data_IF_416681729046
#
_entry.id   IF_416681729046
#
_cell.length_a   1.000
_cell.length_b   1.000
_cell.length_c   1.000
_cell.angle_alpha   90.00
_cell.angle_beta   90.00
_cell.angle_gamma   90.00
#
_symmetry.space_group_name_H-M   'P 1'
#
loop_
_entity.id
_entity.type
_entity.pdbx_description
1 polymer ?
#
# COMPACT_ATOMS: atom_id res chain seq x y z
N UNK A 1 -6.20 1.19 -7.01
CA UNK A 1 -4.72 1.55 -7.59
C UNK A 1 -3.93 0.89 -6.72
N UNK A 2 -2.75 0.66 -7.70
CA UNK A 2 -1.87 -0.38 -7.15
C UNK A 2 -0.57 0.13 -7.03
N UNK A 3 0.88 -0.17 -6.40
CA UNK A 3 1.66 -0.05 -6.90
C UNK A 3 2.47 -0.97 -7.61
N UNK A 4 3.15 -0.42 -8.94
CA UNK A 4 3.58 -1.59 -9.84
C UNK A 4 4.88 -0.95 -10.07
N UNK A 5 6.22 -1.75 -10.51
CA UNK A 5 7.63 -1.87 -11.05
C UNK A 5 7.81 -2.18 -12.37
N UNK A 6 8.72 -1.31 -13.12
CA UNK A 6 8.44 -1.06 -14.65
C UNK A 6 10.08 -0.83 -14.31
N UNK A 7 10.69 -1.82 -15.42
CA UNK A 7 12.51 -1.93 -15.68
C UNK A 7 12.38 -1.21 -17.12
N UNK A 8 13.36 -0.70 -16.98
CA UNK A 8 14.32 0.15 -18.31
C UNK A 8 15.66 -0.65 -18.27
N UNK A 9 16.00 -1.02 -19.62
CA UNK A 9 17.65 -1.68 -19.82
C UNK A 9 17.65 -0.17 -20.23
N UNK A 10 19.12 0.30 -20.35
CA UNK A 10 20.18 1.34 -20.42
C UNK A 10 20.78 0.71 -21.84
N UNK A 11 21.46 1.41 -22.11
CA UNK A 11 22.66 0.99 -23.64
C UNK A 11 23.70 0.84 -22.89
N UNK A 12 24.12 0.80 -21.57
CA UNK A 12 25.06 0.26 -21.47
C UNK A 12 25.13 -1.30 -20.39
N UNK A 13 23.68 -1.87 -20.62
CA UNK A 13 23.18 -2.90 -19.82
C UNK A 13 22.71 -3.17 -18.49
N UNK A 14 23.04 -2.07 -17.88
CA UNK A 14 22.46 -1.67 -16.41
C UNK A 14 20.87 -1.78 -16.83
N UNK A 15 20.17 -1.99 -15.70
CA UNK A 15 18.62 -2.07 -15.64
C UNK A 15 18.50 -1.77 -14.30
N UNK A 16 17.53 -0.26 -14.86
CA UNK A 16 16.68 0.57 -13.85
C UNK A 16 15.17 0.21 -13.62
N UNK A 17 15.02 0.17 -12.44
CA UNK A 17 13.70 -0.20 -12.22
C UNK A 17 13.21 0.89 -11.37
N UNK A 18 11.85 1.50 -12.00
CA UNK A 18 10.66 2.69 -12.12
C UNK A 18 9.75 1.91 -10.75
N UNK A 19 9.01 2.69 -9.72
CA UNK A 19 8.07 2.58 -9.09
C UNK A 19 6.90 3.65 -9.27
N UNK A 20 5.71 2.91 -9.44
CA UNK A 20 4.98 4.00 -9.95
C UNK A 20 3.38 3.10 -9.22
N UNK A 21 2.54 4.37 -8.51
CA UNK A 21 0.96 4.45 -8.21
C UNK A 21 0.48 4.24 -9.83
N UNK A 22 -0.54 3.43 -9.92
CA UNK A 22 -1.13 3.39 -11.26
C UNK A 22 -2.66 3.18 -10.45
N UNK A 23 -3.56 3.42 -11.67
CA UNK A 23 -4.80 2.93 -11.62
C UNK A 23 -5.43 2.87 -12.89
N UNK A 24 -6.76 1.42 -12.86
CA UNK A 24 -6.80 0.49 -14.05
C UNK A 24 -8.38 1.69 -14.08
N UNK A 25 -8.34 2.25 -15.63
CA UNK A 25 -9.81 2.66 -15.91
C UNK A 25 -10.19 1.75 -17.20
N UNK A 26 -11.61 1.51 -17.39
CA UNK A 26 -11.91 0.90 -18.28
C UNK A 26 -12.51 2.15 -19.64
N UNK A 27 -11.50 1.78 -20.89
CA UNK A 27 -11.38 2.59 -21.68
C UNK A 27 -12.85 2.96 -22.45
N UNK A 28 -13.33 3.92 -22.57
CA UNK A 28 -14.94 4.45 -22.66
C UNK A 28 -15.43 3.86 -24.13
N UNK A 29 -14.49 4.24 -25.00
CA UNK A 29 -14.79 3.38 -26.26
C UNK A 29 -14.19 2.14 -26.73
N UNK A 30 -13.28 1.52 -26.05
CA UNK A 30 -12.49 0.21 -26.42
C UNK A 30 -13.13 -0.85 -25.42
N UNK A 31 -13.28 -1.59 -25.60
CA UNK A 31 -13.41 -3.05 -24.58
C UNK A 31 -12.43 -3.48 -23.77
N UNK A 32 -11.44 -2.63 -23.57
CA UNK A 32 -10.48 -3.35 -22.87
C UNK A 32 -9.76 -1.91 -21.40
N UNK A 33 -9.33 -2.58 -20.92
CA UNK A 33 -8.38 -1.94 -19.25
C UNK A 33 -7.11 -0.99 -19.76
N UNK A 34 -7.64 0.07 -19.42
CA UNK A 34 -5.96 1.30 -19.57
C UNK A 34 -5.46 1.50 -18.34
N UNK A 35 -4.11 1.19 -18.25
CA UNK A 35 -3.46 1.46 -17.22
C UNK A 35 -3.11 3.01 -16.98
N UNK A 36 -3.55 3.94 -16.18
CA UNK A 36 -3.20 5.22 -15.92
C UNK A 36 -2.50 5.48 -14.55
N UNK A 37 -1.20 5.96 -14.93
CA UNK A 37 0.09 6.34 -14.02
C UNK A 37 -0.39 7.53 -13.38
N UNK A 38 -0.59 7.17 -12.21
CA UNK A 38 -0.84 8.52 -11.33
C UNK A 38 0.13 9.19 -10.93
N UNK A 39 0.89 8.68 -10.19
CA UNK A 39 2.68 9.21 -9.87
C UNK A 39 3.65 8.08 -9.71
N UNK A 40 4.55 8.81 -10.32
CA UNK A 40 6.02 7.98 -10.15
C UNK A 40 7.16 8.63 -9.14
N UNK A 41 6.92 7.24 -8.27
CA UNK A 41 7.91 7.78 -7.17
C UNK A 41 9.39 7.58 -7.33
N UNK A 42 9.66 7.53 -8.59
CA UNK A 42 11.11 7.63 -8.97
C UNK A 42 11.83 6.20 -9.11
N UNK A 43 12.95 5.96 -9.23
CA UNK A 43 13.80 5.08 -9.02
C UNK A 43 13.92 3.97 -7.69
N UNK A 44 13.85 2.73 -7.84
CA UNK A 44 13.86 1.97 -7.16
C UNK A 44 14.84 1.82 -5.65
N UNK A 45 15.83 2.38 -6.41
CA UNK A 45 17.64 2.75 -5.61
C UNK A 45 17.70 3.91 -5.45
N UNK A 46 16.86 4.74 -5.21
CA UNK A 46 16.89 6.33 -5.29
C UNK A 46 15.29 6.69 -4.67
N UNK A 47 15.01 5.59 -3.73
CA UNK A 47 13.63 6.04 -3.20
C UNK A 47 13.46 6.75 -2.21
N UNK A 48 12.89 8.04 -1.72
CA UNK A 48 13.05 8.43 -0.30
C UNK A 48 11.88 7.50 0.40
N UNK A 49 12.57 6.44 1.21
CA UNK A 49 11.85 5.93 2.22
C UNK A 49 10.77 6.63 3.06
N UNK A 50 11.40 7.54 3.58
CA UNK A 50 10.51 8.47 4.78
C UNK A 50 9.51 8.91 3.77
N UNK A 51 9.43 9.50 3.10
CA UNK A 51 8.33 10.18 2.58
C UNK A 51 7.17 9.15 2.03
N UNK A 52 7.78 7.84 1.41
CA UNK A 52 6.98 6.87 1.37
C UNK A 52 6.03 6.39 2.99
N UNK A 53 7.09 6.69 4.04
CA UNK A 53 6.43 6.80 5.39
C UNK A 53 5.17 6.94 5.80
N UNK A 54 5.55 8.68 5.16
CA UNK A 54 4.98 9.75 5.85
C UNK A 54 3.56 9.46 5.01
N UNK A 55 3.66 8.95 3.63
CA UNK A 55 2.63 8.55 2.40
C UNK A 55 1.58 7.74 3.33
N UNK A 56 2.04 6.61 3.88
CA UNK A 56 1.55 5.49 4.29
C UNK A 56 0.45 6.06 5.62
N UNK A 57 1.25 6.51 6.25
CA UNK A 57 0.42 6.79 7.37
C UNK A 57 -0.42 8.01 7.01
N UNK A 58 -0.31 9.20 6.16
CA UNK A 58 -1.06 9.81 5.65
C UNK A 58 -2.67 9.33 5.25
N UNK A 59 -2.07 7.62 4.63
CA UNK A 59 -3.30 7.41 3.48
C UNK A 59 -4.20 6.36 5.00
N UNK A 60 -3.34 5.84 5.67
CA UNK A 60 -4.06 5.15 6.96
C UNK A 60 -5.32 6.21 7.95
N UNK A 61 -5.28 7.23 8.13
CA UNK A 61 -5.80 8.03 8.37
C UNK A 61 -7.19 7.76 7.97
N UNK A 62 -7.20 7.43 6.60
CA UNK A 62 -8.52 7.56 5.92
C UNK A 62 -9.31 6.25 6.07
N UNK A 63 -8.79 5.03 7.07
CA UNK A 63 -8.94 3.50 6.76
C UNK A 63 -9.86 3.46 8.23
N UNK A 64 -10.88 2.74 8.44
CA UNK A 64 -11.00 2.54 9.71
C UNK A 64 -10.22 1.55 10.54
N UNK A 65 -10.32 1.81 11.82
CA UNK A 65 -9.37 1.33 12.73
C UNK A 65 -9.42 -0.27 12.78
N UNK A 66 -10.07 -0.80 12.69
CA UNK A 66 -10.39 -2.33 12.00
C UNK A 66 -10.15 -2.42 10.65
N UNK A 67 -10.13 -1.97 9.61
CA UNK A 67 -8.86 -2.40 8.64
C UNK A 67 -7.41 -1.84 8.77
N UNK A 68 -7.35 -0.48 10.01
CA UNK A 68 -5.98 -0.33 9.56
C UNK A 68 -5.37 -1.64 10.82
N UNK A 69 -5.88 -2.46 11.53
CA UNK A 69 -5.50 -3.16 12.11
C UNK A 69 -4.96 -4.74 11.64
N UNK A 70 -5.52 -4.82 10.69
CA UNK A 70 -5.90 -6.13 9.64
C UNK A 70 -4.79 -5.88 8.75
N UNK A 71 -4.73 -4.66 8.42
CA UNK A 71 -3.80 -4.10 7.37
C UNK A 71 -2.28 -4.39 8.07
N UNK A 72 -2.07 -3.83 9.47
CA UNK A 72 -0.96 -4.06 9.92
C UNK A 72 -0.58 -5.36 10.18
N UNK A 73 -1.37 -6.17 11.09
CA UNK A 73 -1.46 -7.87 11.25
C UNK A 73 -0.74 -8.59 9.49
N UNK A 74 -1.29 -8.08 8.85
CA UNK A 74 -1.45 -9.09 6.84
C UNK A 74 0.23 -8.04 6.84
N UNK A 75 0.79 -7.10 7.29
CA UNK A 75 2.16 -6.58 6.97
C UNK A 75 2.86 -7.41 7.88
N UNK A 76 2.70 -7.28 8.95
CA UNK A 76 3.58 -7.97 10.12
C UNK A 76 3.71 -9.36 9.96
N UNK A 77 2.96 -10.32 9.25
CA UNK A 77 3.02 -11.54 8.88
C UNK A 77 2.48 -11.90 10.50
N UNK A 78 1.56 -11.82 11.27
CA UNK A 78 1.06 -12.37 12.35
C UNK A 78 -0.65 -12.36 11.81
N UNK A 79 -0.49 -13.68 10.98
CA UNK A 79 -1.40 -14.14 10.53
C UNK A 79 -2.65 -14.55 11.55
N UNK A 80 -2.16 -14.83 12.79
CA UNK A 80 -2.97 -16.19 13.72
C UNK A 80 -3.43 -15.11 14.92
N UNK A 81 -3.60 -13.83 15.07
CA UNK A 81 -4.09 -13.32 15.73
C UNK A 81 -5.26 -12.44 15.32
N UNK A 82 -6.54 -12.90 15.73
CA UNK A 82 -7.79 -12.18 15.39
C UNK A 82 -8.20 -11.48 16.38
N UNK A 83 -8.29 -10.25 16.58
CA UNK A 83 -9.32 -9.27 17.08
C UNK A 83 -10.66 -9.67 17.62
N UNK A 84 -10.49 -10.39 18.63
CA UNK A 84 -12.01 -10.97 19.24
C UNK A 84 -13.00 -9.50 19.80
N UNK A 85 -12.77 -9.03 20.79
CA UNK A 85 -13.44 -7.69 21.90
C UNK A 85 -11.90 -7.27 22.12
N UNK A 86 -12.45 -5.88 22.79
CA UNK A 86 -11.65 -4.64 23.63
C UNK A 86 -12.44 -4.59 24.98
N UNK A 87 -12.29 -4.76 25.99
CA UNK A 87 -12.71 -4.16 27.26
C UNK A 87 -12.17 -2.92 27.89
N UNK A 88 -12.22 -2.35 28.79
CA UNK A 88 -12.08 -0.99 29.73
C UNK A 88 -11.70 -1.76 30.74
N UNK A 89 -9.96 -1.61 31.28
CA UNK A 89 -9.50 -2.07 32.14
C UNK A 89 -9.87 -1.58 33.70
N UNK A 90 -10.91 -1.97 34.50
CA UNK A 90 -11.08 -1.43 35.42
C UNK A 90 -12.59 -1.61 35.93
N UNK A 91 -14.03 -2.32 34.94
CA UNK A 91 -15.35 -3.11 34.95
C UNK A 91 -14.86 -4.07 36.32
N UNK A 92 -15.28 -4.25 37.17
CA UNK A 92 -15.62 -5.03 38.40
C UNK A 92 -16.79 -6.68 37.68
N UNK A 93 -15.60 -7.82 37.17
CA UNK A 93 -16.43 -8.49 36.72
C UNK A 93 -17.43 -9.51 38.19
N UNK A 94 -18.35 -8.92 38.08
CA UNK A 94 -19.23 -9.34 38.99
C UNK A 94 -19.98 -10.82 38.56
N UNK A 95 -19.38 -12.22 39.17
CA UNK A 95 -19.96 -13.54 38.56
C UNK A 95 -21.69 -13.52 39.02
#
# INVERSE_FOLDING_TARGET
>A
MYVRTNTRKNKDGSVVEYIQLAHNRRHPTKKYSVTDVIYTFGRRDQLDVEAIKRLIKSLSRFISPEDAAELQANVSGVSDLKFVASRPAGEAFIL
#
